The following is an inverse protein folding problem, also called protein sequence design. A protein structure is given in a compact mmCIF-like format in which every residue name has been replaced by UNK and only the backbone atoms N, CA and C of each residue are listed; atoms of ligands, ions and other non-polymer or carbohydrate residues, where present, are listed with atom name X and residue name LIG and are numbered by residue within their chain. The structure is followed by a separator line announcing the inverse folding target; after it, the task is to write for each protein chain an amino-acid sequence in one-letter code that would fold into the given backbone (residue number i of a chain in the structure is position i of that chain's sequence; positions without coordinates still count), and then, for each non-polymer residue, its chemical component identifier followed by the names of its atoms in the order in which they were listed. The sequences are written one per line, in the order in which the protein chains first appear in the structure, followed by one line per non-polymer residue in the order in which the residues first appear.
data_IF_786028333471
#
_entry.id   IF_786028333471
#
_cell.length_a   1.000
_cell.length_b   1.000
_cell.length_c   1.000
_cell.angle_alpha   90.00
_cell.angle_beta   90.00
_cell.angle_gamma   90.00
#
_symmetry.space_group_name_H-M   'P 1'
#
loop_
_entity.id
_entity.type
_entity.pdbx_description
1 polymer ?
#
# COMPACT_ATOMS: atom_id res chain seq x y z
N UNK A 1 -12.18 -14.45 12.88
CA UNK A 1 -11.32 -14.14 13.77
C UNK A 1 -11.36 -12.45 14.20
N UNK A 2 -11.75 -12.18 14.95
CA UNK A 2 -12.76 -11.01 15.11
C UNK A 2 -11.65 -9.64 15.53
N UNK A 3 -12.03 -8.54 15.12
CA UNK A 3 -11.24 -7.22 14.71
C UNK A 3 -12.32 -6.74 15.94
N UNK A 4 -11.38 -6.37 16.95
CA UNK A 4 -11.78 -4.89 18.28
C UNK A 4 -12.15 -3.94 17.88
N UNK A 5 -11.66 -3.41 16.64
CA UNK A 5 -11.97 -1.92 16.81
C UNK A 5 -13.49 -2.00 15.68
N UNK A 6 -13.41 -2.73 14.28
CA UNK A 6 -14.65 -2.74 13.63
C UNK A 6 -16.51 -3.95 14.91
N UNK A 7 -15.28 -4.41 15.71
CA UNK A 7 -16.65 -5.65 16.27
C UNK A 7 -17.19 -7.24 15.58
N UNK A 8 -16.18 -7.21 14.61
CA UNK A 8 -16.28 -7.78 13.11
C UNK A 8 -15.58 -8.95 13.32
N UNK A 9 -15.95 -10.02 12.92
CA UNK A 9 -14.62 -11.19 11.77
C UNK A 9 -14.27 -10.42 10.73
N UNK A 10 -12.75 -10.07 10.88
CA UNK A 10 -12.24 -9.66 9.29
C UNK A 10 -11.31 -10.67 8.93
N UNK A 11 -10.99 -10.27 7.41
CA UNK A 11 -10.26 -11.13 6.74
C UNK A 11 -9.39 -9.75 6.02
N UNK A 12 -8.31 -9.24 6.38
CA UNK A 12 -7.58 -8.54 5.41
C UNK A 12 -6.89 -9.40 4.12
N UNK A 13 -6.97 -8.76 3.01
CA UNK A 13 -6.39 -8.55 1.72
C UNK A 13 -5.47 -7.77 1.17
N UNK A 14 -4.05 -7.76 0.21
CA UNK A 14 -3.24 -6.76 0.11
C UNK A 14 -3.34 -6.73 -1.43
N UNK A 15 -3.78 -6.22 -1.78
CA UNK A 15 -3.45 -6.07 -3.75
C UNK A 15 -2.63 -4.98 -4.15
N UNK A 16 -2.10 -5.10 -5.60
CA UNK A 16 -1.73 -3.89 -6.22
C UNK A 16 -2.37 -3.60 -7.57
N UNK A 17 -2.51 -2.78 -7.76
CA UNK A 17 -3.54 -2.56 -9.30
C UNK A 17 -2.69 -1.19 -9.96
N UNK A 18 -2.56 -1.63 -11.13
CA UNK A 18 -2.00 -0.80 -12.13
C UNK A 18 -2.42 0.40 -12.69
N UNK A 19 -2.16 1.32 -13.22
CA UNK A 19 -2.94 2.30 -13.64
C UNK A 19 -4.37 2.10 -14.46
N UNK A 20 -4.18 1.11 -15.13
CA UNK A 20 -5.28 0.38 -16.31
C UNK A 20 -6.14 -0.65 -15.72
N UNK A 21 -6.63 -0.80 -14.21
CA UNK A 21 -6.89 -2.35 -13.63
C UNK A 21 -6.45 -3.13 -13.23
N UNK A 22 -5.52 -3.57 -13.76
CA UNK A 22 -5.00 -5.22 -13.81
C UNK A 22 -4.49 -5.35 -11.85
N UNK A 23 -4.92 -6.39 -11.59
CA UNK A 23 -4.39 -6.64 -10.55
C UNK A 23 -3.26 -7.43 -10.73
N UNK A 24 -1.80 -7.22 -10.34
CA UNK A 24 -0.52 -7.33 -10.50
C UNK A 24 0.08 -8.40 -9.25
N UNK A 25 -0.52 -7.92 -8.21
CA UNK A 25 -0.70 -8.55 -6.62
C UNK A 25 -1.39 -8.90 -6.17
N UNK A 26 -1.77 -10.11 -5.35
CA UNK A 26 -2.94 -10.45 -5.08
C UNK A 26 -2.44 -11.53 -3.22
N UNK A 27 -2.39 -10.73 -1.81
CA UNK A 27 -1.75 -11.49 -0.87
C UNK A 27 -3.08 -12.08 0.30
N UNK A 28 -3.00 -12.75 1.07
CA UNK A 28 -4.13 -13.04 1.83
C UNK A 28 -4.92 -14.23 1.33
N UNK A 29 -5.82 -14.85 1.88
CA UNK A 29 -6.41 -14.14 3.12
C UNK A 29 -5.31 -13.87 4.62
N UNK A 30 -5.15 -12.89 4.85
CA UNK A 30 -4.46 -12.66 6.69
C UNK A 30 -5.84 -12.85 7.34
N UNK A 31 -5.18 -12.47 9.14
CA UNK A 31 -6.35 -12.07 9.77
C UNK A 31 -6.35 -10.95 10.17
N UNK A 32 -7.36 -11.07 10.32
CA UNK A 32 -8.21 -9.13 9.96
C UNK A 32 -7.11 -8.20 11.45
N UNK A 33 -6.69 -9.14 12.32
CA UNK A 33 -5.79 -8.02 13.58
C UNK A 33 -4.60 -8.25 13.29
N UNK A 34 -3.87 -8.67 12.13
CA UNK A 34 -2.11 -8.45 11.17
C UNK A 34 -2.03 -7.21 10.60
N UNK A 35 -1.23 -6.59 11.65
CA UNK A 35 -0.87 -5.20 10.87
C UNK A 35 -0.47 -5.18 9.71
N UNK A 36 -0.40 -3.89 8.96
CA UNK A 36 -0.28 -4.04 7.48
C UNK A 36 1.41 -4.11 7.01
N UNK A 37 2.22 -3.76 8.00
CA UNK A 37 3.78 -4.33 7.61
C UNK A 37 3.95 -5.76 7.65
N UNK A 38 3.11 -6.44 8.88
CA UNK A 38 3.64 -8.03 8.64
C UNK A 38 2.74 -8.60 7.53
N UNK A 39 1.72 -8.25 6.87
CA UNK A 39 1.06 -8.40 5.43
C UNK A 39 2.14 -8.16 4.48
N UNK A 40 2.87 -6.93 4.46
CA UNK A 40 3.32 -6.52 3.52
C UNK A 40 4.53 -7.26 3.59
N UNK A 41 5.42 -7.61 4.56
CA UNK A 41 6.35 -8.67 5.17
C UNK A 41 6.29 -10.34 4.57
N UNK A 42 4.99 -10.78 4.67
CA UNK A 42 4.73 -12.20 4.50
C UNK A 42 4.60 -12.08 2.81
N UNK A 43 4.12 -11.06 2.46
CA UNK A 43 3.52 -10.99 1.06
C UNK A 43 4.84 -11.28 -0.21
N UNK A 44 6.21 -10.54 0.61
CA UNK A 44 7.12 -10.44 -0.34
C UNK A 44 6.85 -9.76 -2.03
N UNK A 45 6.57 -8.64 -1.75
CA UNK A 45 5.68 -7.97 -2.03
C UNK A 45 7.19 -6.99 -2.64
N UNK A 46 7.89 -6.05 -1.80
CA UNK A 46 9.29 -5.73 -2.02
C UNK A 46 9.87 -6.10 -2.97
N UNK A 47 10.50 -7.67 -2.85
CA UNK A 47 10.92 -8.18 -3.93
C UNK A 47 10.34 -9.12 -4.90
N UNK A 48 8.75 -8.84 -4.73
CA UNK A 48 8.41 -9.39 -6.13
C UNK A 48 8.48 -7.96 -7.45
N UNK A 49 8.31 -6.74 -6.59
CA UNK A 49 7.78 -5.69 -7.69
C UNK A 49 9.58 -5.16 -8.23
N UNK A 50 10.49 -5.01 -7.09
CA UNK A 50 11.69 -4.82 -7.57
C UNK A 50 12.40 -5.43 -8.78
N UNK A 51 12.06 -6.91 -8.25
CA UNK A 51 12.90 -8.08 -9.52
C UNK A 51 12.17 -7.57 -10.73
N UNK A 52 10.82 -7.75 -10.95
CA UNK A 52 10.27 -7.20 -11.93
C UNK A 52 10.24 -5.93 -13.06
N UNK A 53 11.20 -6.57 -14.28
CA UNK A 53 11.59 -5.30 -14.91
C UNK A 53 10.05 -4.57 -15.61
N UNK A 54 9.07 -5.06 -15.19
CA UNK A 54 7.44 -4.05 -15.91
C UNK A 54 7.74 -2.85 -15.30
N UNK A 55 8.07 -2.99 -13.57
CA UNK A 55 7.95 -1.40 -12.64
C UNK A 55 9.48 -1.28 -12.89
N UNK A 56 9.95 -1.07 -13.54
CA UNK A 56 11.39 -0.48 -13.40
C UNK A 56 11.37 1.08 -13.44
N UNK A 57 11.37 1.82 -12.08
CA UNK A 57 11.26 3.35 -12.81
C UNK A 57 10.02 3.40 -11.99
N UNK A 58 9.28 2.75 -11.47
CA UNK A 58 7.94 3.21 -10.96
C UNK A 58 8.17 2.66 -9.59
N UNK A 59 7.14 3.67 -8.65
CA UNK A 59 7.06 3.35 -7.44
C UNK A 59 5.61 2.99 -6.53
N UNK A 60 5.69 2.37 -5.97
CA UNK A 60 4.16 2.05 -5.21
C UNK A 60 3.76 2.48 -4.71
N UNK A 61 2.66 3.41 -4.42
CA UNK A 61 2.41 4.60 -3.97
C UNK A 61 1.26 4.28 -2.57
N UNK A 62 1.82 3.72 -1.69
CA UNK A 62 0.90 3.56 -0.31
C UNK A 62 0.90 4.26 0.69
N UNK A 63 0.65 3.40 2.15
CA UNK A 63 0.61 3.19 3.06
C UNK A 63 1.93 4.18 3.64
N UNK A 64 1.79 5.25 4.46
CA UNK A 64 2.85 5.90 5.42
C UNK A 64 3.39 4.34 6.23
N UNK A 65 2.86 3.89 6.58
CA UNK A 65 3.81 3.00 7.37
C UNK A 65 4.83 1.75 6.26
N UNK A 66 4.04 2.02 4.91
CA UNK A 66 5.52 1.07 4.43
C UNK A 66 6.76 1.92 4.31
N UNK A 67 6.66 3.21 4.44
CA UNK A 67 7.99 3.60 4.01
C UNK A 67 8.46 4.39 2.94
N UNK A 68 9.75 4.32 2.74
CA UNK A 68 10.75 4.87 1.53
C UNK A 68 11.57 3.95 0.97
N UNK A 69 11.41 3.19 0.61
CA UNK A 69 12.49 2.29 -0.36
C UNK A 69 12.64 2.49 -2.31
N UNK A 70 13.54 1.58 -2.82
CA UNK A 70 13.26 1.75 -4.01
C UNK A 70 11.91 1.12 -4.83
N UNK A 71 11.01 0.47 -4.16
CA UNK A 71 9.65 -0.32 -4.58
C UNK A 71 8.30 0.50 -3.99
N UNK A 72 8.72 1.60 -2.86
CA UNK A 72 7.85 1.80 -2.36
C UNK A 72 7.34 3.60 -2.43
N UNK A 73 6.85 4.32 -2.09
CA UNK A 73 6.52 6.18 -1.99
C UNK A 73 5.50 5.75 -1.15
N UNK A 74 5.96 6.61 0.54
CA UNK A 74 4.91 6.96 1.05
C UNK A 74 4.47 8.20 1.25
N UNK A 75 3.15 8.50 1.14
CA UNK A 75 2.53 10.39 1.43
C UNK A 75 3.64 11.13 2.33
N UNK A 76 4.06 12.03 1.90
CA UNK A 76 4.58 13.60 2.44
C UNK A 76 3.54 13.24 3.63
N UNK A 77 4.65 13.23 5.34
CA UNK A 77 3.80 13.74 6.69
C UNK A 77 3.47 15.39 6.65
N UNK A 78 1.99 15.00 6.80
CA UNK A 78 1.14 16.60 7.27
C UNK A 78 1.71 17.71 7.61
N UNK A 79 2.56 17.33 8.82
CA UNK A 79 2.79 18.44 9.68
C UNK A 79 4.11 18.79 9.33
N UNK A 80 4.23 20.44 8.82
CA UNK A 80 5.30 21.08 8.33
C UNK A 80 5.70 20.64 7.28
N UNK A 81 4.73 20.17 6.01
CA UNK A 81 5.30 19.98 4.36
C UNK A 81 4.86 21.42 4.12
N UNK A 82 5.53 21.31 2.71
CA UNK A 82 5.38 22.38 1.65
C UNK A 82 3.98 22.44 1.08
N UNK A 83 3.29 23.71 0.48
CA UNK A 83 2.45 23.38 -0.34
C UNK A 83 2.44 22.32 -1.66
N UNK A 84 3.82 22.14 -1.67
CA UNK A 84 4.55 21.43 -3.37
C UNK A 84 3.99 19.79 -2.78
N UNK A 85 4.13 19.71 -1.53
CA UNK A 85 4.31 18.55 -1.02
C UNK A 85 2.86 17.94 -0.66
N UNK A 86 1.81 19.01 -0.24
CA UNK A 86 0.71 18.58 0.08
C UNK A 86 -0.23 18.44 -1.31
N UNK A 87 0.44 19.16 -2.12
CA UNK A 87 -0.33 19.15 -3.38
C UNK A 87 0.11 17.63 -4.12
N UNK A 88 0.94 17.08 -4.23
CA UNK A 88 1.54 15.82 -4.48
C UNK A 88 0.80 15.06 -3.83
N UNK A 89 0.62 14.63 -2.44
CA UNK A 89 -0.49 13.79 -1.74
C UNK A 89 -1.52 13.89 -1.99
N UNK A 90 -2.04 15.36 -2.20
CA UNK A 90 -3.64 15.16 -3.01
C UNK A 90 -3.57 14.50 -4.26
N UNK A 91 -2.82 14.70 -5.03
CA UNK A 91 -2.46 14.22 -6.10
C UNK A 91 -2.84 12.60 -6.18
N UNK A 92 -2.10 12.20 -5.56
CA UNK A 92 -1.74 10.72 -5.71
C UNK A 92 -2.53 9.76 -4.59
N UNK A 93 -3.37 10.23 -3.57
CA UNK A 93 -4.00 10.05 -2.90
C UNK A 93 -5.43 10.07 -3.64
N UNK A 94 -5.80 10.82 -4.60
CA UNK A 94 -7.23 10.88 -5.95
C UNK A 94 -6.61 9.33 -6.74
N UNK A 95 -6.03 9.11 -6.76
CA UNK A 95 -5.77 7.05 -7.93
C UNK A 95 -4.87 6.63 -7.07
N UNK A 96 -4.76 6.24 -5.54
CA UNK A 96 -4.60 5.19 -4.78
C UNK A 96 -6.61 4.93 -4.78
N UNK A 97 -6.36 2.98 -4.96
CA UNK A 97 -7.26 2.48 -4.79
C UNK A 97 -7.46 1.88 -3.52
N UNK A 98 -8.67 1.80 -2.83
CA UNK A 98 -9.20 1.15 -0.96
C UNK A 98 -10.34 0.17 -1.20
N UNK A 99 -9.93 -0.91 -1.63
CA UNK A 99 -11.14 -1.96 -1.32
C UNK A 99 -11.18 -1.98 -0.04
N UNK A 100 -12.49 -1.64 0.78
CA UNK A 100 -12.98 -1.83 1.92
C UNK A 100 -14.16 -3.23 1.71
#
# INVERSE_FOLDING_TARGET
MYNSHKRSHAVKYQSVVTSDGMIVHLFGPAEGRAHDLTLLEDSALESTISSDRRFRGYLLYGDPAYGHTDAFASPFDKVGSTQAEVAVNKSLNKVRIIVE
#
